data_IF_212238930119
#
_entry.id   IF_212238930119
#
_cell.length_a   1.000
_cell.length_b   1.000
_cell.length_c   1.000
_cell.angle_alpha   90.00
_cell.angle_beta   90.00
_cell.angle_gamma   90.00
#
_symmetry.space_group_name_H-M   'P 1'
#
loop_
_entity.id
_entity.type
_entity.pdbx_description
1 polymer ?
#
# COMPACT_ATOMS: atom_id res chain seq x y z
N UNK A 1 -9.14 22.22 3.03
CA UNK A 1 -9.08 20.76 3.11
C UNK A 1 -8.07 20.00 2.68
N UNK A 2 -7.23 19.24 3.47
CA UNK A 2 -6.25 18.85 3.01
C UNK A 2 -6.18 17.48 2.30
N UNK A 3 -6.14 17.47 0.97
CA UNK A 3 -6.21 16.40 -0.23
C UNK A 3 -5.51 15.20 0.35
N UNK A 4 -6.39 13.93 -0.07
CA UNK A 4 -6.58 12.94 0.39
C UNK A 4 -5.92 12.06 -0.67
N UNK A 5 -4.95 11.02 -0.27
CA UNK A 5 -4.27 9.81 -1.48
C UNK A 5 -5.92 8.94 -1.91
N UNK A 6 -5.83 9.22 -3.32
CA UNK A 6 -6.52 8.04 -3.78
C UNK A 6 -6.91 6.62 -3.63
N UNK A 7 -6.70 5.97 -2.96
CA UNK A 7 -6.28 4.03 -2.53
C UNK A 7 -7.26 3.28 -3.62
N UNK A 8 -6.21 2.27 -4.51
CA UNK A 8 -6.28 1.50 -5.02
C UNK A 8 -6.37 -0.11 -4.41
N UNK A 9 -7.66 -0.73 -4.34
CA UNK A 9 -7.19 -2.16 -3.75
C UNK A 9 -6.68 -2.82 -4.30
N UNK A 10 -6.24 -4.18 -4.41
CA UNK A 10 -5.28 -4.93 -4.91
C UNK A 10 -6.62 -6.29 -5.13
N UNK A 11 -5.93 -6.94 -6.30
CA UNK A 11 -7.49 -7.61 -7.54
C UNK A 11 -7.26 -9.04 -6.25
N UNK A 12 -6.51 -9.40 -5.29
CA UNK A 12 -5.99 -10.13 -5.05
C UNK A 12 -6.58 -10.01 -3.47
N UNK A 13 -7.36 -9.57 -3.11
CA UNK A 13 -8.22 -9.42 -2.02
C UNK A 13 -9.46 -10.25 -1.83
N UNK A 14 -9.50 -10.75 -2.65
CA UNK A 14 -10.95 -12.04 -2.78
C UNK A 14 -11.80 -11.99 -1.23
N UNK A 15 -12.99 -12.42 -0.89
CA UNK A 15 -13.56 -12.25 0.47
C UNK A 15 -13.49 -13.38 0.95
N UNK A 16 -12.42 -14.36 0.77
CA UNK A 16 -12.64 -15.58 2.22
C UNK A 16 -11.17 -15.36 3.00
N UNK A 17 -11.08 -13.92 3.43
CA UNK A 17 -10.29 -14.26 4.70
C UNK A 17 -8.59 -13.36 3.80
N UNK A 18 -8.40 -12.91 2.91
CA UNK A 18 -7.15 -13.17 2.16
C UNK A 18 -6.66 -11.87 2.90
N UNK A 19 -5.19 -11.53 2.72
CA UNK A 19 -4.38 -9.90 3.30
C UNK A 19 -4.98 -9.10 2.29
N UNK A 20 -5.46 -7.59 2.82
CA UNK A 20 -6.04 -6.71 1.59
C UNK A 20 -5.43 -5.72 1.61
N UNK A 21 -4.52 -5.35 0.98
CA UNK A 21 -3.06 -4.60 0.61
C UNK A 21 -3.96 -3.48 -0.17
N UNK A 22 -4.44 -1.80 0.22
CA UNK A 22 -4.82 -1.08 -0.70
C UNK A 22 -3.48 0.37 -0.45
N UNK A 23 -2.98 0.38 -2.00
CA UNK A 23 -1.74 1.48 -2.50
C UNK A 23 -2.22 2.85 -3.03
N UNK A 24 -1.97 3.99 -2.69
CA UNK A 24 -1.86 5.12 -3.47
C UNK A 24 -0.63 5.67 -4.01
N UNK A 25 -0.41 6.35 -4.99
CA UNK A 25 0.54 7.39 -5.38
C UNK A 25 -0.10 8.82 -4.68
N UNK A 26 0.74 9.79 -3.63
CA UNK A 26 0.72 10.62 -3.18
C UNK A 26 2.18 11.34 -2.97
N UNK A 27 2.54 12.68 -3.49
CA UNK A 27 3.56 13.37 -4.15
C UNK A 27 4.49 12.38 -4.14
N UNK A 28 5.99 12.56 -3.76
CA UNK A 28 7.33 11.60 -3.96
C UNK A 28 7.34 10.51 -3.41
N UNK A 29 6.07 9.38 -3.09
CA UNK A 29 5.92 8.93 -2.19
C UNK A 29 4.49 7.76 -2.64
N UNK A 30 4.77 6.32 -2.52
CA UNK A 30 3.19 5.53 -2.50
C UNK A 30 3.41 5.47 -1.15
N UNK A 31 2.35 5.38 -0.79
CA UNK A 31 1.30 4.99 0.42
C UNK A 31 0.68 3.69 0.19
N UNK A 32 0.97 2.71 1.35
CA UNK A 32 0.22 1.55 1.55
C UNK A 32 -0.44 1.48 2.57
N UNK A 33 -1.75 0.79 2.55
CA UNK A 33 -2.13 0.09 4.06
C UNK A 33 -2.85 -0.88 3.98
N UNK A 34 -2.60 -2.01 5.31
CA UNK A 34 -3.88 -2.82 5.57
C UNK A 34 -5.17 -1.82 5.32
N UNK A 35 -6.43 -2.56 4.33
CA UNK A 35 -7.88 -1.78 4.66
C UNK A 35 -8.53 -2.34 5.56
N UNK A 36 -7.89 -3.58 6.15
CA UNK A 36 -8.86 -4.01 7.27
C UNK A 36 -8.14 -3.42 9.05
N UNK A 37 -7.47 -2.85 8.95
CA UNK A 37 -6.81 -2.19 9.51
C UNK A 37 -7.48 -0.99 9.92
N UNK A 38 -8.70 -1.15 10.86
CA UNK A 38 -9.43 0.04 10.80
C UNK A 38 -8.79 1.34 11.45
N UNK A 39 -9.50 2.45 10.67
CA UNK A 39 -9.14 3.52 12.20
C UNK A 39 -9.01 3.28 13.49
N UNK A 40 -8.11 3.37 14.39
CA UNK A 40 -7.85 3.00 15.97
C UNK A 40 -8.81 3.98 16.37
N UNK A 41 -8.90 4.52 17.84
CA UNK A 41 -9.20 5.07 18.66
C UNK A 41 -9.26 6.44 18.17
N UNK A 42 -7.70 6.78 17.18
CA UNK A 42 -7.54 8.41 16.52
C UNK A 42 -8.08 8.46 15.15
N UNK A 43 -9.08 7.91 14.75
CA UNK A 43 -9.66 7.92 13.97
C UNK A 43 -9.25 8.18 12.06
N UNK A 44 -7.61 8.24 12.36
CA UNK A 44 -6.61 8.10 11.27
C UNK A 44 -6.31 6.57 10.87
N UNK A 45 -6.21 5.27 9.50
CA UNK A 45 -5.57 4.29 9.41
C UNK A 45 -4.56 4.47 9.26
N UNK A 46 -3.85 3.75 9.83
CA UNK A 46 -1.65 3.32 9.65
C UNK A 46 -1.79 3.25 8.20
N UNK A 47 -0.61 3.84 7.79
CA UNK A 47 -0.23 4.31 6.44
C UNK A 47 1.71 3.95 6.69
N UNK A 48 2.02 3.17 5.51
CA UNK A 48 3.37 3.34 5.62
C UNK A 48 3.79 4.07 4.23
N UNK A 49 4.73 5.22 4.04
CA UNK A 49 4.63 6.04 3.24
C UNK A 49 6.55 5.30 2.77
N UNK A 50 6.22 5.17 1.09
CA UNK A 50 7.19 4.20 0.65
C UNK A 50 7.92 5.82 -0.27
N UNK A 51 9.31 6.14 -0.42
CA UNK A 51 9.57 7.25 -1.55
C UNK A 51 9.62 6.73 -3.11
N UNK A 52 8.93 7.13 -4.22
CA UNK A 52 8.45 6.34 -5.55
C UNK A 52 9.91 5.97 -6.02
N UNK A 53 11.32 6.25 -5.31
CA UNK A 53 12.48 5.52 -5.99
C UNK A 53 12.53 3.83 -5.89
N UNK A 54 12.45 3.70 -4.50
CA UNK A 54 12.56 2.79 -3.19
C UNK A 54 10.98 1.91 -3.97
N UNK A 55 10.45 2.10 -4.50
CA UNK A 55 9.09 1.22 -4.47
C UNK A 55 9.56 1.08 -6.10
N UNK A 56 10.13 1.64 -6.92
CA UNK A 56 10.14 1.41 -8.37
C UNK A 56 11.40 0.15 -8.17
N UNK A 57 12.56 0.34 -7.32
CA UNK A 57 13.26 -0.39 -7.16
C UNK A 57 12.82 -2.06 -6.78
N UNK A 58 12.04 -1.80 -5.83
CA UNK A 58 11.22 -2.87 -5.14
C UNK A 58 10.33 -3.88 -5.77
N UNK A 59 9.45 -3.17 -6.89
CA UNK A 59 8.65 -3.47 -7.67
C UNK A 59 9.40 -4.47 -8.98
N UNK A 60 10.25 -3.95 -9.17
CA UNK A 60 11.49 -4.45 -9.87
C UNK A 60 11.99 -5.82 -9.99
N UNK A 61 13.09 -5.74 -8.65
CA UNK A 61 13.13 -6.47 -8.29
C UNK A 61 12.42 -7.96 -7.49
N UNK A 62 11.38 -7.60 -7.47
CA UNK A 62 10.34 -8.54 -7.03
C UNK A 62 9.89 -9.33 -8.23
N UNK A 63 9.28 -8.81 -9.32
CA UNK A 63 9.08 -9.04 -10.87
C UNK A 63 10.41 -9.77 -11.15
N UNK A 64 11.54 -9.52 -10.89
CA UNK A 64 12.53 -10.29 -11.48
C UNK A 64 13.09 -11.60 -10.58
N UNK A 65 12.01 -11.65 -9.78
CA UNK A 65 12.11 -12.95 -8.83
C UNK A 65 13.61 -13.02 -8.36
N UNK A 66 14.50 -12.04 -7.86
CA UNK A 66 15.49 -11.66 -6.63
C UNK A 66 15.06 -11.73 -5.41
N UNK A 67 13.81 -11.60 -5.32
CA UNK A 67 13.08 -11.57 -3.62
C UNK A 67 12.69 -12.98 -3.65
N UNK A 68 12.82 -14.03 -4.44
CA UNK A 68 11.99 -15.21 -4.21
C UNK A 68 13.19 -15.95 -3.55
N UNK A 69 12.88 -16.42 -2.14
CA UNK A 69 13.81 -17.08 -1.48
C UNK A 69 13.77 -19.09 -2.10
#
# INVERSE_FOLDING_TARGET
MTPTPVFRRSSYSNGSGANCVDVASWHATVVVRDSKDCAGDFGDYPTLAVPTTAWTAFTTDLKSGRLDA
#
